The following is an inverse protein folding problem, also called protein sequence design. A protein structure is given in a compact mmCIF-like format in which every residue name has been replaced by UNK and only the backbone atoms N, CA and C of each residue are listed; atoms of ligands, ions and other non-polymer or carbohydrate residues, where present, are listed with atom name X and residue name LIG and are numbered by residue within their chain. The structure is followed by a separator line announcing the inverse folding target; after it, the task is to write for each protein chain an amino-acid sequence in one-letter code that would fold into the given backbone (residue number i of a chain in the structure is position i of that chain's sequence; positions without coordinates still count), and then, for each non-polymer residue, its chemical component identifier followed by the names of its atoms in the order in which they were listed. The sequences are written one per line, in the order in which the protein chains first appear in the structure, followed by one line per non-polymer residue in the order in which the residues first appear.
data_IF_602379981105
#
_entry.id   IF_602379981105
#
_cell.length_a   1.000
_cell.length_b   1.000
_cell.length_c   1.000
_cell.angle_alpha   90.00
_cell.angle_beta   90.00
_cell.angle_gamma   90.00
#
_symmetry.space_group_name_H-M   'P 1'
#
loop_
_entity.id
_entity.type
_entity.pdbx_description
1 polymer ?
#
# COMPACT_ATOMS: atom_id res chain seq x y z
N UNK A 1 17.60 -24.17 46.34
CA UNK A 1 16.88 -22.71 46.73
C UNK A 1 18.01 -21.59 45.86
N UNK A 2 18.87 -22.31 44.65
CA UNK A 2 19.45 -21.05 43.63
C UNK A 2 19.42 -21.18 42.65
N UNK A 3 18.45 -21.78 42.16
CA UNK A 3 17.52 -21.81 40.77
C UNK A 3 16.84 -20.40 40.40
N UNK A 4 16.35 -20.19 41.57
CA UNK A 4 15.39 -19.11 41.21
C UNK A 4 15.47 -17.54 40.99
N UNK A 5 16.76 -16.86 41.87
CA UNK A 5 18.07 -15.98 41.80
C UNK A 5 18.55 -15.85 40.56
N UNK A 6 18.69 -16.99 39.63
CA UNK A 6 19.21 -16.95 38.14
C UNK A 6 17.88 -16.79 37.10
N UNK A 7 16.56 -16.86 37.40
CA UNK A 7 15.81 -16.90 36.61
C UNK A 7 15.12 -15.62 37.16
N UNK A 8 15.56 -14.82 38.30
CA UNK A 8 15.16 -13.22 38.69
C UNK A 8 15.41 -12.51 37.81
N UNK A 9 17.13 -12.64 37.83
CA UNK A 9 18.00 -11.90 37.28
C UNK A 9 18.26 -11.72 35.51
N UNK A 10 17.79 -12.54 35.33
CA UNK A 10 17.10 -12.94 33.47
C UNK A 10 16.08 -12.05 33.22
N UNK A 11 15.15 -12.22 34.24
CA UNK A 11 13.89 -11.72 33.46
C UNK A 11 14.08 -9.87 34.11
N UNK A 12 14.89 -9.72 35.15
CA UNK A 12 15.23 -8.00 35.17
C UNK A 12 15.84 -7.39 34.07
N UNK A 13 17.17 -8.30 33.47
CA UNK A 13 17.87 -8.01 32.56
C UNK A 13 17.42 -8.06 30.91
N UNK A 14 16.00 -8.72 30.89
CA UNK A 14 15.37 -8.81 29.46
C UNK A 14 14.62 -7.52 29.72
N UNK A 15 13.88 -7.34 30.80
CA UNK A 15 12.48 -5.74 30.95
C UNK A 15 13.54 -4.65 30.84
N UNK A 16 14.72 -4.55 31.30
CA UNK A 16 15.54 -3.25 31.13
C UNK A 16 16.28 -3.01 29.84
N UNK A 17 16.55 -4.37 29.09
CA UNK A 17 16.87 -4.22 27.28
C UNK A 17 15.81 -3.96 26.52
N UNK A 18 14.07 -4.10 26.82
CA UNK A 18 13.06 -3.87 26.02
C UNK A 18 12.91 -2.75 26.11
N UNK A 19 13.42 -2.06 27.61
CA UNK A 19 12.68 -0.73 27.62
C UNK A 19 13.71 0.23 27.16
N UNK A 20 14.96 -0.01 26.73
CA UNK A 20 15.74 0.45 26.00
C UNK A 20 15.50 0.55 24.53
N UNK A 21 15.23 -0.16 23.88
CA UNK A 21 14.81 -0.71 23.02
C UNK A 21 13.62 0.76 22.92
N UNK A 22 12.34 0.82 23.29
CA UNK A 22 11.28 1.22 23.16
C UNK A 22 11.71 2.91 23.23
N UNK A 23 12.82 3.00 24.27
CA UNK A 23 13.46 4.39 24.27
C UNK A 23 14.33 4.53 22.86
N UNK A 24 15.13 4.23 22.55
CA UNK A 24 15.67 4.14 20.93
C UNK A 24 15.11 4.73 19.84
N UNK A 25 13.74 3.87 20.09
CA UNK A 25 12.66 3.89 19.00
C UNK A 25 11.77 4.99 19.05
N UNK A 26 11.54 5.65 20.20
CA UNK A 26 10.67 6.93 20.56
C UNK A 26 11.81 7.81 20.29
N UNK A 27 12.92 8.18 20.64
CA UNK A 27 13.84 9.30 19.97
C UNK A 27 14.22 8.90 18.66
N UNK A 28 14.34 8.17 18.26
CA UNK A 28 14.28 8.18 16.59
C UNK A 28 12.85 8.73 15.86
N UNK A 29 12.28 8.11 16.22
CA UNK A 29 10.73 8.48 15.66
C UNK A 29 10.82 10.54 16.22
N UNK A 30 11.08 11.02 17.00
CA UNK A 30 11.41 11.99 17.37
C UNK A 30 12.06 12.94 16.68
N UNK A 31 13.49 12.31 16.44
CA UNK A 31 14.21 13.06 15.43
C UNK A 31 13.99 13.60 14.06
N UNK A 32 13.29 12.45 13.94
CA UNK A 32 12.44 12.26 12.27
C UNK A 32 11.53 13.52 12.43
N UNK A 33 10.67 13.45 13.11
CA UNK A 33 9.73 14.78 13.01
C UNK A 33 10.42 16.05 13.40
N UNK A 34 11.50 16.55 13.69
CA UNK A 34 12.09 17.31 13.84
C UNK A 34 12.84 17.93 12.37
N UNK A 35 13.38 16.84 11.41
CA UNK A 35 14.02 17.17 10.44
C UNK A 35 12.90 17.69 9.32
N UNK A 36 11.72 17.20 9.59
CA UNK A 36 10.29 17.40 8.64
C UNK A 36 10.10 18.86 8.95
N UNK A 37 10.02 19.37 10.34
CA UNK A 37 9.55 20.47 10.21
C UNK A 37 10.66 21.66 9.58
N UNK A 38 12.17 21.60 10.25
CA UNK A 38 12.66 22.17 9.67
C UNK A 38 12.99 22.89 7.97
N UNK A 39 12.56 21.64 7.28
CA UNK A 39 12.73 21.60 5.56
C UNK A 39 11.32 21.95 5.37
N UNK A 40 10.63 22.77 6.28
CA UNK A 40 8.98 23.60 5.65
C UNK A 40 9.33 24.69 6.32
N UNK A 41 10.63 25.31 7.09
CA UNK A 41 11.28 26.63 7.12
C UNK A 41 12.04 27.18 6.09
N UNK A 42 12.61 26.50 5.10
CA UNK A 42 13.59 26.80 4.37
C UNK A 42 12.79 27.70 3.19
N UNK A 43 13.12 29.09 2.93
CA UNK A 43 12.34 29.95 1.94
C UNK A 43 12.12 29.31 0.69
N UNK A 44 11.43 29.10 0.22
CA UNK A 44 11.40 28.55 -1.07
C UNK A 44 12.04 29.63 -2.11
N UNK A 45 12.94 28.84 -3.10
CA UNK A 45 13.99 29.18 -3.94
C UNK A 45 13.37 30.13 -5.08
N UNK A 46 13.80 31.33 -4.96
CA UNK A 46 12.80 32.19 -5.95
C UNK A 46 12.57 31.50 -7.62
N UNK A 47 11.53 31.32 -8.04
CA UNK A 47 11.18 31.25 -9.63
C UNK A 47 12.73 31.58 -10.40
N UNK A 48 12.89 30.39 -11.38
CA UNK A 48 14.08 30.72 -12.68
C UNK A 48 14.08 31.76 -13.67
N UNK A 49 14.64 32.74 -13.42
CA UNK A 49 13.82 34.19 -14.71
C UNK A 49 14.08 33.59 -16.09
N UNK A 50 12.05 33.71 -16.29
CA UNK A 50 12.26 33.39 -17.74
C UNK A 50 12.98 33.57 -18.77
N UNK A 51 14.22 33.39 -19.33
CA UNK A 51 15.09 33.36 -20.41
C UNK A 51 13.93 33.19 -21.85
N UNK A 52 14.00 34.19 -22.23
CA UNK A 52 13.11 34.36 -23.41
C UNK A 52 14.00 33.30 -24.65
N UNK A 53 13.30 32.94 -25.47
CA UNK A 53 13.80 31.81 -26.36
C UNK A 53 13.66 33.11 -27.89
N UNK A 54 14.33 33.00 -28.51
CA UNK A 54 14.20 34.03 -29.99
C UNK A 54 13.67 32.83 -30.38
N UNK A 55 12.13 32.99 -31.45
CA UNK A 55 11.71 33.08 -32.58
C UNK A 55 13.07 32.72 -33.65
N UNK A 56 13.29 31.51 -34.21
CA UNK A 56 14.19 31.10 -35.71
C UNK A 56 13.03 29.99 -36.03
N UNK A 57 12.51 29.97 -37.33
CA UNK A 57 13.24 30.57 -38.32
C UNK A 57 12.55 29.41 -39.17
N UNK A 58 11.77 29.30 -40.45
CA UNK A 58 11.55 28.15 -41.13
C UNK A 58 12.73 27.87 -41.72
N UNK A 59 12.77 26.92 -41.90
CA UNK A 59 13.74 26.25 -43.29
C UNK A 59 12.72 24.94 -44.03
N UNK A 60 12.56 25.58 -45.37
CA UNK A 60 11.68 23.77 -45.63
C UNK A 60 13.27 23.61 -46.80
N UNK A 61 13.65 22.37 -46.69
CA UNK A 61 14.23 21.73 -47.56
C UNK A 61 13.99 20.18 -48.54
N UNK A 62 13.30 19.74 -48.90
CA UNK A 62 13.19 18.71 -49.91
C UNK A 62 14.30 18.42 -50.31
N UNK A 63 14.92 16.89 -50.12
CA UNK A 63 15.71 16.23 -50.56
C UNK A 63 15.72 14.44 -50.51
N UNK A 64 15.25 13.83 -51.48
CA UNK A 64 15.11 12.57 -51.98
C UNK A 64 16.27 11.89 -52.26
N UNK A 65 16.87 10.92 -52.33
CA UNK A 65 17.70 9.65 -52.90
C UNK A 65 17.58 8.24 -51.84
N UNK A 66 16.81 7.81 -53.08
CA UNK A 66 16.76 6.21 -53.34
C UNK A 66 18.55 5.55 -52.60
N UNK A 67 18.16 4.42 -52.15
CA UNK A 67 18.92 3.23 -52.33
C UNK A 67 18.58 1.96 -51.42
N UNK A 68 17.83 0.72 -52.65
CA UNK A 68 18.60 -0.75 -52.23
C UNK A 68 17.67 -1.45 -50.97
N UNK A 69 16.63 -2.50 -51.59
CA UNK A 69 15.99 -3.75 -51.43
C UNK A 69 17.17 -4.88 -51.38
N UNK A 70 17.52 -5.64 -49.75
CA UNK A 70 17.41 -7.19 -50.64
C UNK A 70 15.74 -8.10 -50.00
N UNK A 71 16.02 -8.77 -51.29
CA UNK A 71 14.73 -10.03 -51.59
C UNK A 71 14.93 -10.59 -50.88
N UNK A 72 14.37 -11.20 -49.73
CA UNK A 72 14.58 -12.65 -49.27
C UNK A 72 12.87 -13.31 -48.92
N UNK A 73 12.68 -14.52 -49.61
CA UNK A 73 11.63 -15.09 -49.50
C UNK A 73 11.61 -15.74 -48.39
N UNK A 74 10.04 -15.85 -48.07
CA UNK A 74 9.80 -16.79 -46.33
C UNK A 74 8.30 -16.31 -46.51
N UNK A 75 7.68 -16.67 -47.92
CA UNK A 75 5.89 -16.93 -47.91
C UNK A 75 6.15 -18.62 -46.94
N UNK A 76 5.57 -18.32 -45.56
CA UNK A 76 4.53 -19.22 -44.65
C UNK A 76 3.17 -19.17 -44.68
N UNK A 77 2.25 -19.50 -45.49
CA UNK A 77 0.72 -19.20 -45.30
C UNK A 77 0.23 -19.09 -43.77
N UNK A 78 -0.11 -18.11 -44.09
CA UNK A 78 -1.32 -18.44 -42.33
C UNK A 78 -2.57 -19.25 -43.04
N UNK A 79 -2.60 -20.25 -41.78
CA UNK A 79 -3.86 -20.89 -41.80
C UNK A 79 -5.13 -20.49 -41.15
N UNK A 80 -5.99 -20.77 -42.53
CA UNK A 80 -7.53 -20.21 -42.20
C UNK A 80 -8.08 -20.49 -40.74
N UNK A 81 -8.40 -19.48 -39.97
CA UNK A 81 -8.92 -20.27 -38.99
C UNK A 81 -10.61 -20.15 -39.32
N UNK A 82 -11.28 -21.38 -38.73
CA UNK A 82 -12.78 -21.65 -39.42
C UNK A 82 -13.89 -20.65 -38.52
N UNK A 83 -14.40 -19.95 -39.06
CA UNK A 83 -15.47 -18.83 -38.98
C UNK A 83 -16.15 -19.07 -37.55
N UNK A 84 -15.93 -18.06 -36.93
CA UNK A 84 -16.65 -17.88 -35.32
C UNK A 84 -17.82 -17.70 -35.37
N UNK A 85 -19.19 -17.87 -35.32
CA UNK A 85 -20.63 -17.43 -35.56
C UNK A 85 -20.69 -16.17 -35.00
N UNK A 86 -21.54 -15.52 -36.11
CA UNK A 86 -21.99 -13.66 -35.34
C UNK A 86 -23.20 -14.09 -33.97
N UNK A 87 -22.30 -12.85 -33.22
CA UNK A 87 -23.18 -12.89 -31.95
C UNK A 87 -24.74 -11.83 -32.54
N UNK A 88 -25.77 -12.99 -32.48
CA UNK A 88 -27.36 -12.15 -32.53
C UNK A 88 -27.32 -10.74 -31.88
N UNK A 89 -27.40 -10.02 -32.35
CA UNK A 89 -27.57 -8.82 -31.42
C UNK A 89 -29.55 -9.03 -31.11
N UNK A 90 -29.58 -8.67 -29.70
CA UNK A 90 -30.94 -8.35 -29.29
C UNK A 90 -30.71 -7.98 -27.89
N UNK A 91 -31.50 -6.63 -27.61
CA UNK A 91 -31.45 -6.40 -26.40
C UNK A 91 -31.03 -5.39 -26.08
N UNK A 92 -31.11 -3.64 -26.02
CA UNK A 92 -30.43 -2.77 -25.68
C UNK A 92 -31.00 -2.93 -24.04
N UNK A 93 -30.01 -2.79 -23.12
CA UNK A 93 -30.56 -2.17 -22.11
C UNK A 93 -29.53 -1.67 -21.46
N UNK A 94 -29.04 -0.02 -21.04
CA UNK A 94 -28.00 0.56 -20.79
C UNK A 94 -27.59 0.04 -18.82
N UNK A 95 -26.59 -0.22 -18.75
CA UNK A 95 -25.84 -0.39 -17.10
C UNK A 95 -25.35 1.04 -17.66
N UNK A 96 -26.00 1.75 -16.30
CA UNK A 96 -25.87 2.86 -15.76
C UNK A 96 -25.48 2.74 -14.76
N UNK A 97 -23.34 3.45 -14.43
CA UNK A 97 -22.11 3.50 -13.73
C UNK A 97 -23.04 3.39 -12.52
N UNK A 98 -22.95 2.49 -11.91
CA UNK A 98 -23.30 2.38 -10.42
C UNK A 98 -22.59 2.88 -9.58
N UNK A 99 -23.13 4.29 -9.03
CA UNK A 99 -22.13 4.75 -7.85
C UNK A 99 -21.61 3.75 -6.62
N UNK A 100 -20.54 3.68 -5.97
CA UNK A 100 -20.70 2.62 -4.91
C UNK A 100 -21.03 3.23 -3.81
N UNK A 101 -22.29 2.30 -3.38
CA UNK A 101 -22.36 2.69 -2.21
C UNK A 101 -24.06 2.90 -1.71
N UNK A 102 -24.40 1.70 -1.69
CA UNK A 102 -25.74 1.99 -0.63
C UNK A 102 -25.96 1.95 0.80
N UNK A 103 -25.89 2.86 1.33
CA UNK A 103 -25.99 2.63 2.93
C UNK A 103 -27.17 1.79 3.16
N UNK A 104 -27.04 0.79 4.12
CA UNK A 104 -27.77 0.49 5.11
C UNK A 104 -27.98 0.92 6.29
N UNK A 105 -29.37 1.86 6.25
CA UNK A 105 -29.31 2.56 7.23
C UNK A 105 -30.49 1.52 8.26
N UNK A 106 -30.28 0.93 9.79
CA UNK A 106 -31.23 0.11 10.28
C UNK A 106 -31.80 1.05 11.16
N UNK A 107 -32.68 1.68 11.14
CA UNK A 107 -33.83 2.37 12.09
C UNK A 107 -34.49 1.89 12.86
N UNK A 108 -34.34 2.12 13.88
CA UNK A 108 -35.14 1.68 15.29
C UNK A 108 -36.00 2.65 14.99
N UNK A 109 -37.48 2.64 15.76
CA UNK A 109 -38.34 3.71 15.60
C UNK A 109 -39.65 3.84 17.13
N UNK A 110 -38.92 5.53 17.20
CA UNK A 110 -38.69 5.40 18.25
C UNK A 110 -38.56 6.54 19.21
N UNK A 111 -38.80 8.05 19.00
CA UNK A 111 -38.51 9.41 19.19
C UNK A 111 -37.65 10.09 18.45
N UNK A 112 -37.66 10.93 17.90
CA UNK A 112 -36.60 12.57 17.33
C UNK A 112 -35.65 11.62 16.66
N UNK A 113 -35.35 10.44 15.96
CA UNK A 113 -34.04 9.66 15.81
C UNK A 113 -33.06 10.61 15.26
N UNK A 114 -31.92 10.45 15.87
CA UNK A 114 -30.86 11.41 14.75
C UNK A 114 -30.05 9.87 14.23
N UNK A 115 -29.96 11.28 12.67
CA UNK A 115 -29.65 10.43 11.45
C UNK A 115 -28.50 10.82 11.08
N UNK A 116 -27.33 10.33 11.47
CA UNK A 116 -26.03 10.48 11.12
C UNK A 116 -25.79 10.32 9.54
N UNK A 117 -24.79 11.31 8.99
CA UNK A 117 -24.06 11.22 7.71
C UNK A 117 -22.28 11.65 8.42
N UNK A 118 -21.84 11.33 7.02
CA UNK A 118 -20.55 11.35 7.58
C UNK A 118 -19.92 11.02 5.79
N UNK A 119 -18.79 11.64 5.74
CA UNK A 119 -18.41 11.92 4.39
C UNK A 119 -16.77 11.45 4.95
N UNK A 120 -16.01 10.49 4.32
CA UNK A 120 -14.39 10.63 4.34
C UNK A 120 -13.83 11.89 3.24
N UNK A 121 -12.27 12.29 3.49
CA UNK A 121 -11.66 13.32 2.70
C UNK A 121 -11.28 12.33 1.56
N UNK A 122 -11.30 11.01 1.62
CA UNK A 122 -11.38 10.24 0.11
C UNK A 122 -11.91 9.55 -0.07
N UNK A 123 -12.71 9.15 -0.97
CA UNK A 123 -13.20 7.90 -1.17
C UNK A 123 -12.16 6.64 -1.91
N UNK A 124 -11.04 6.83 -2.50
CA UNK A 124 -10.03 6.02 -3.00
C UNK A 124 -8.81 6.61 -2.66
N UNK A 125 -8.15 5.50 -1.91
CA UNK A 125 -6.52 5.98 -1.17
C UNK A 125 -5.66 5.16 -1.25
N UNK A 126 -4.45 5.15 -1.32
CA UNK A 126 -3.42 4.51 -1.66
C UNK A 126 -3.15 4.01 0.10
N UNK A 127 -2.48 2.83 -0.35
CA UNK A 127 -1.75 2.30 0.97
C UNK A 127 -1.08 3.38 1.87
N UNK A 128 -0.65 4.10 3.19
CA UNK A 128 -0.29 4.75 3.67
C UNK A 128 -0.67 6.12 3.53
N UNK A 129 -1.63 6.37 2.93
CA UNK A 129 -2.82 8.05 2.72
C UNK A 129 -3.09 7.89 3.90
N UNK A 130 -3.79 9.40 4.29
CA UNK A 130 -4.31 8.86 5.44
C UNK A 130 -5.97 9.88 4.93
N UNK A 131 -6.45 9.15 5.61
CA UNK A 131 -8.22 9.42 5.98
C UNK A 131 -8.66 10.15 6.85
N UNK A 132 -9.97 11.48 6.83
CA UNK A 132 -10.45 12.05 8.11
C UNK A 132 -11.55 12.22 7.44
N UNK A 133 -12.90 11.61 8.54
CA UNK A 133 -14.15 11.63 8.40
C UNK A 133 -14.27 13.28 8.57
N UNK A 134 -15.41 13.69 8.19
CA UNK A 134 -16.04 14.75 8.62
C UNK A 134 -17.70 14.13 9.04
N UNK A 135 -18.56 14.82 9.92
CA UNK A 135 -20.02 14.12 10.00
C UNK A 135 -20.91 14.93 10.79
N UNK A 136 -22.25 15.13 10.00
CA UNK A 136 -23.25 15.56 11.42
C UNK A 136 -24.36 14.54 11.78
N UNK A 137 -25.49 15.11 12.67
CA UNK A 137 -26.58 14.43 12.79
C UNK A 137 -26.49 13.72 13.81
N UNK A 138 -25.47 13.65 14.86
CA UNK A 138 -25.23 12.59 15.80
C UNK A 138 -25.54 13.77 16.79
N UNK A 139 -25.76 13.60 18.48
CA UNK A 139 -25.84 14.64 19.09
C UNK A 139 -25.29 15.44 19.62
N UNK A 140 -25.95 16.04 19.71
CA UNK A 140 -24.70 17.26 20.42
C UNK A 140 -23.96 17.33 21.82
N UNK A 141 -22.58 17.80 21.48
CA UNK A 141 -21.79 17.12 22.96
C UNK A 141 -21.47 15.80 23.14
N UNK A 142 -22.44 14.89 22.29
CA UNK A 142 -21.96 12.86 22.20
C UNK A 142 -20.67 12.45 22.38
N UNK A 143 -20.18 11.70 22.82
CA UNK A 143 -19.02 10.82 22.38
C UNK A 143 -19.51 10.11 21.10
N UNK A 144 -18.46 10.16 20.19
CA UNK A 144 -18.93 9.23 18.48
C UNK A 144 -17.28 8.27 19.13
N UNK A 145 -17.35 7.02 18.87
CA UNK A 145 -16.61 6.02 18.85
C UNK A 145 -16.74 5.62 16.94
N UNK A 146 -15.48 5.79 16.74
CA UNK A 146 -15.52 5.38 15.45
C UNK A 146 -14.40 3.40 15.76
N UNK A 147 -14.58 2.55 14.63
CA UNK A 147 -14.70 1.45 15.16
C UNK A 147 -14.30 0.78 13.13
N UNK A 148 -13.90 -0.62 13.18
CA UNK A 148 -13.65 -1.15 12.23
C UNK A 148 -12.41 -1.09 11.67
N UNK A 149 -11.97 -0.62 10.62
CA UNK A 149 -10.98 -0.28 9.91
C UNK A 149 -9.76 0.25 10.76
N UNK A 150 -10.32 1.34 11.75
CA UNK A 150 -9.43 2.08 12.89
C UNK A 150 -10.10 1.91 14.17
N UNK A 151 -9.70 2.67 15.52
CA UNK A 151 -10.30 2.93 16.72
C UNK A 151 -9.72 4.20 17.05
N UNK A 152 -11.02 5.24 17.23
CA UNK A 152 -10.43 6.42 17.98
C UNK A 152 -11.76 6.70 18.69
N UNK A 153 -11.77 7.94 19.44
CA UNK A 153 -13.27 8.56 19.96
C UNK A 153 -12.94 10.14 19.78
N UNK A 154 -14.08 11.00 19.24
CA UNK A 154 -14.28 12.03 19.21
C UNK A 154 -15.69 12.83 19.52
N UNK A 155 -15.78 13.77 20.18
CA UNK A 155 -16.75 14.43 20.38
C UNK A 155 -17.57 15.43 19.96
N UNK A 156 -19.11 15.16 19.52
CA UNK A 156 -19.77 16.03 18.75
C UNK A 156 -19.65 16.93 19.44
N UNK A 157 -20.04 18.52 18.10
CA UNK A 157 -19.99 19.67 18.33
C UNK A 157 -21.33 19.92 19.38
N UNK A 158 -21.73 21.06 19.31
CA UNK A 158 -22.82 21.93 19.70
C UNK A 158 -24.18 21.81 18.59
N UNK A 159 -23.46 21.32 17.34
CA UNK A 159 -24.26 21.02 16.11
C UNK A 159 -24.61 19.76 16.38
N UNK A 160 -23.63 18.96 16.08
CA UNK A 160 -23.77 17.25 16.46
C UNK A 160 -22.97 16.96 15.23
N UNK A 161 -21.94 17.78 14.74
CA UNK A 161 -21.09 17.86 13.85
C UNK A 161 -19.63 17.14 14.37
N UNK A 162 -18.53 16.33 13.91
CA UNK A 162 -17.72 15.97 14.18
C UNK A 162 -16.67 15.85 13.23
N UNK A 163 -15.22 16.10 13.31
CA UNK A 163 -13.79 15.89 12.27
C UNK A 163 -13.25 15.04 13.47
N UNK A 164 -12.75 13.74 12.48
CA UNK A 164 -11.92 12.66 13.42
C UNK A 164 -10.26 13.44 13.69
N UNK A 165 -9.86 12.73 13.97
CA UNK A 165 -8.24 12.55 13.51
C UNK A 165 -7.92 11.64 12.32
N UNK A 166 -6.93 12.12 11.90
CA UNK A 166 -6.52 11.41 10.49
C UNK A 166 -6.29 9.67 11.01
N UNK A 167 -6.44 9.23 10.11
CA UNK A 167 -6.11 7.90 9.89
C UNK A 167 -4.96 7.19 8.95
N UNK A 168 -4.23 6.56 9.12
CA UNK A 168 -3.09 6.13 8.47
C UNK A 168 -3.65 4.63 7.54
N UNK A 169 -4.32 4.91 6.44
CA UNK A 169 -4.46 2.93 6.11
C UNK A 169 -3.40 2.72 5.62
N UNK A 170 -3.29 1.30 6.38
CA UNK A 170 -2.95 0.27 6.69
C UNK A 170 -2.28 -0.57 5.19
N UNK A 171 -1.19 -0.73 4.88
CA UNK A 171 -0.90 -1.95 4.16
C UNK A 171 -1.56 -3.08 3.89
N UNK A 172 -2.04 -3.84 3.11
CA UNK A 172 -2.45 -5.33 3.24
C UNK A 172 -3.33 -5.42 2.37
N UNK A 173 -4.09 -6.39 2.50
CA UNK A 173 -5.13 -7.42 1.11
C UNK A 173 -6.14 -7.35 0.74
N UNK A 174 -6.62 -6.20 1.24
CA UNK A 174 -8.40 -5.53 0.68
C UNK A 174 -8.73 -4.43 0.24
N UNK A 175 -9.10 -4.47 -0.94
CA UNK A 175 -9.51 -3.27 -1.85
C UNK A 175 -10.65 -2.19 -0.67
N UNK A 176 -11.21 -2.68 0.13
CA UNK A 176 -12.40 -2.04 0.71
C UNK A 176 -11.76 -1.61 2.48
N UNK A 177 -12.32 -0.52 3.00
CA UNK A 177 -12.17 -0.61 4.20
C UNK A 177 -13.40 -0.13 4.94
N UNK A 178 -14.08 -0.47 5.86
CA UNK A 178 -15.39 -0.09 6.39
C UNK A 178 -14.85 0.33 7.94
N UNK A 179 -15.40 1.61 8.25
CA UNK A 179 -15.38 2.83 9.55
C UNK A 179 -16.76 2.51 9.89
N UNK A 180 -17.08 2.60 10.94
CA UNK A 180 -18.55 2.42 11.38
C UNK A 180 -18.16 3.47 12.72
N UNK A 181 -19.02 4.89 12.63
CA UNK A 181 -18.95 5.47 14.01
C UNK A 181 -20.09 5.21 14.73
N UNK A 182 -20.06 5.51 15.72
CA UNK A 182 -21.32 5.39 16.75
C UNK A 182 -21.41 6.15 17.72
N UNK A 183 -22.35 6.84 17.47
CA UNK A 183 -22.66 8.14 19.37
C UNK A 183 -23.09 7.24 20.20
N UNK A 184 -22.38 7.24 21.44
CA UNK A 184 -22.50 6.70 22.68
C UNK A 184 -24.01 6.95 23.64
N UNK A 185 -24.06 7.73 23.40
CA UNK A 185 -25.43 8.05 24.25
C UNK A 185 -26.71 8.31 23.26
N UNK A 186 -26.78 8.82 21.78
CA UNK A 186 -27.84 8.41 20.60
C UNK A 186 -27.67 7.14 20.05
N UNK A 187 -27.20 6.28 20.53
CA UNK A 187 -26.90 4.96 19.80
C UNK A 187 -27.26 5.13 18.22
N UNK A 188 -26.69 6.12 17.91
CA UNK A 188 -26.77 6.15 16.17
C UNK A 188 -25.55 5.61 15.57
N UNK A 189 -25.63 5.13 14.80
CA UNK A 189 -24.74 4.91 13.81
C UNK A 189 -24.58 4.67 12.03
N UNK A 190 -23.60 5.32 11.63
CA UNK A 190 -23.25 5.37 10.23
C UNK A 190 -21.64 4.74 9.72
N UNK A 191 -22.00 3.90 8.85
CA UNK A 191 -20.31 2.99 8.16
C UNK A 191 -20.56 3.43 6.90
N UNK A 192 -19.38 3.88 7.02
CA UNK A 192 -18.54 4.34 5.60
C UNK A 192 -17.60 3.28 4.99
N UNK A 193 -17.72 3.37 3.93
CA UNK A 193 -16.66 2.11 3.21
C UNK A 193 -16.08 3.02 2.29
N UNK A 194 -14.58 2.64 2.26
CA UNK A 194 -13.50 3.37 1.34
C UNK A 194 -12.95 2.32 0.51
N UNK A 195 -12.64 2.74 -0.76
CA UNK A 195 -11.88 1.96 -1.39
C UNK A 195 -10.39 2.00 -1.48
N UNK A 196 -9.39 1.02 -1.31
CA UNK A 196 -7.76 0.82 -0.94
C UNK A 196 -7.27 0.99 -2.16
N UNK A 197 -6.17 1.77 -2.78
CA UNK A 197 -5.67 0.88 -4.22
C UNK A 197 -4.56 -0.49 -3.95
N UNK A 198 -5.26 -1.02 -4.75
CA UNK A 198 -3.82 -2.35 -4.69
C UNK A 198 -2.91 -2.15 -5.41
N UNK A 199 -1.71 -1.64 -4.62
CA UNK A 199 -0.35 -1.60 -4.63
C UNK A 199 -0.05 -3.25 -5.18
N UNK A 200 0.57 -3.85 -6.26
CA UNK A 200 1.23 -5.34 -6.46
C UNK A 200 2.40 -4.83 -5.38
N UNK A 201 2.86 -5.72 -4.75
CA UNK A 201 3.94 -6.31 -4.10
C UNK A 201 4.87 -6.78 -4.96
N UNK A 202 6.40 -5.66 -5.01
CA UNK A 202 7.49 -6.06 -5.73
C UNK A 202 8.64 -6.66 -4.71
N UNK A 203 9.40 -7.12 -5.34
CA UNK A 203 10.63 -7.64 -4.99
C UNK A 203 12.25 -7.22 -5.49
N UNK A 204 12.97 -6.73 -4.70
CA UNK A 204 14.27 -6.38 -5.14
C UNK A 204 15.68 -6.93 -4.54
N UNK A 205 16.59 -7.27 -5.38
CA UNK A 205 17.73 -8.21 -5.08
C UNK A 205 19.07 -7.21 -4.91
N UNK A 206 19.92 -7.06 -4.10
CA UNK A 206 20.71 -6.18 -4.37
C UNK A 206 22.37 -7.18 -5.63
N UNK A 207 21.81 -7.71 -5.93
CA UNK A 207 22.53 -8.15 -7.32
C UNK A 207 21.59 -9.62 -7.89
N UNK A 208 21.26 -9.76 -9.09
CA UNK A 208 20.84 -10.58 -10.22
C UNK A 208 21.48 -11.64 -10.92
N UNK A 209 22.52 -11.58 -10.02
CA UNK A 209 23.88 -12.39 -10.49
C UNK A 209 25.09 -12.86 -9.38
N UNK A 210 24.81 -14.25 -9.53
CA UNK A 210 26.21 -14.72 -8.64
C UNK A 210 26.46 -16.34 -8.05
N UNK A 211 27.12 -16.71 -7.75
CA UNK A 211 27.81 -18.27 -7.37
C UNK A 211 27.22 -18.60 -5.51
N UNK A 212 26.61 -19.68 -5.70
CA UNK A 212 26.83 -20.08 -4.36
C UNK A 212 27.13 -19.58 -3.68
N UNK A 213 27.40 -19.13 -2.13
CA UNK A 213 27.52 -18.93 -1.06
C UNK A 213 27.73 -17.21 -0.84
N UNK A 214 27.62 -16.67 -2.24
CA UNK A 214 27.33 -14.85 -2.40
C UNK A 214 26.16 -14.67 -1.25
N UNK A 215 26.62 -13.48 -0.23
CA UNK A 215 25.89 -12.75 0.26
C UNK A 215 24.61 -11.76 -0.49
N UNK A 216 23.64 -12.07 -0.56
CA UNK A 216 22.36 -11.63 -0.87
C UNK A 216 21.41 -10.95 0.14
N UNK A 217 20.95 -9.45 -0.26
CA UNK A 217 20.18 -8.94 0.25
C UNK A 217 18.68 -8.65 -0.20
N UNK A 218 17.60 -8.96 0.28
CA UNK A 218 16.19 -9.55 -0.70
C UNK A 218 15.70 -8.42 0.04
N UNK A 219 15.08 -7.34 -0.51
CA UNK A 219 13.88 -6.30 -0.17
C UNK A 219 12.31 -6.44 -0.91
N UNK A 220 11.57 -6.46 -0.22
CA UNK A 220 10.39 -6.68 -0.38
C UNK A 220 9.39 -5.53 0.00
N UNK A 221 8.27 -5.00 -1.05
CA UNK A 221 7.96 -3.92 -0.70
C UNK A 221 6.15 -4.19 -1.18
N UNK A 222 4.91 -3.29 -0.56
CA UNK A 222 3.83 -3.46 -0.75
C UNK A 222 3.40 -4.67 0.55
N UNK A 223 3.91 -5.04 0.73
CA UNK A 223 3.40 -6.26 1.34
C UNK A 223 2.37 -5.66 2.84
N UNK A 224 1.69 -6.40 3.81
CA UNK A 224 1.04 -5.87 4.94
C UNK A 224 1.61 -5.36 5.87
N UNK A 225 1.43 -4.69 6.09
CA UNK A 225 2.01 -3.99 7.57
C UNK A 225 2.55 -4.73 8.81
N UNK A 226 3.61 -4.75 9.17
CA UNK A 226 3.55 -5.83 10.20
C UNK A 226 4.09 -7.44 9.80
N UNK A 227 3.56 -7.45 8.57
CA UNK A 227 3.01 -9.06 8.58
C UNK A 227 4.89 -9.77 8.51
N UNK A 228 4.78 -11.30 8.76
CA UNK A 228 5.73 -12.04 8.38
C UNK A 228 5.75 -12.21 6.58
N UNK A 229 6.96 -11.99 6.06
CA UNK A 229 6.97 -12.24 4.51
C UNK A 229 8.27 -12.84 4.00
N UNK A 230 7.89 -14.10 4.00
CA UNK A 230 8.39 -15.89 3.93
C UNK A 230 9.49 -15.14 2.68
N UNK A 231 10.31 -16.08 2.26
CA UNK A 231 11.34 -15.58 1.04
C UNK A 231 11.75 -16.80 0.84
N UNK A 232 12.10 -17.41 -0.83
CA UNK A 232 12.34 -18.58 -1.07
C UNK A 232 13.08 -17.94 -2.85
N UNK A 233 14.17 -19.10 -2.77
CA UNK A 233 14.85 -18.97 -3.81
C UNK A 233 14.73 -20.48 -4.82
N UNK A 234 13.75 -20.53 -6.13
CA UNK A 234 13.63 -22.02 -6.50
C UNK A 234 12.87 -22.70 -5.42
N UNK A 235 13.04 -24.10 -4.85
CA UNK A 235 12.54 -24.30 -4.15
C UNK A 235 12.93 -24.46 -2.34
N UNK A 236 13.62 -23.60 -2.35
CA UNK A 236 14.72 -23.50 -0.98
C UNK A 236 13.78 -22.29 -0.05
N UNK A 237 13.92 -22.01 0.92
CA UNK A 237 13.13 -21.07 1.62
C UNK A 237 14.35 -20.57 1.95
N UNK A 238 14.77 -19.28 2.06
CA UNK A 238 15.94 -18.64 2.52
C UNK A 238 15.64 -17.79 4.01
N UNK A 239 14.64 -17.52 4.31
CA UNK A 239 14.06 -17.30 5.74
C UNK A 239 13.14 -16.38 6.03
N UNK A 240 12.70 -15.65 6.50
CA UNK A 240 11.29 -14.67 6.61
C UNK A 240 11.99 -13.41 7.42
N UNK A 241 11.34 -12.29 7.02
CA UNK A 241 11.29 -10.81 7.40
C UNK A 241 10.31 -10.59 7.93
N UNK A 242 10.12 -9.44 9.09
CA UNK A 242 8.62 -8.73 9.31
C UNK A 242 8.87 -7.73 8.45
N UNK A 243 7.70 -7.29 7.88
CA UNK A 243 7.12 -6.41 6.96
C UNK A 243 7.30 -5.28 8.23
N UNK A 244 7.84 -3.88 7.43
CA UNK A 244 7.05 -2.50 8.75
C UNK A 244 6.19 -1.71 8.37
N UNK A 245 5.84 -0.51 8.75
CA UNK A 245 4.32 0.00 9.05
C UNK A 245 4.07 0.42 7.46
N UNK A 246 5.62 0.71 6.71
CA UNK A 246 5.30 0.90 5.35
C UNK A 246 4.83 -0.59 4.38
N UNK A 247 5.12 -1.59 5.06
CA UNK A 247 4.70 -2.52 3.88
C UNK A 247 5.71 -3.46 3.35
N UNK A 248 7.40 -2.60 3.89
CA UNK A 248 8.49 -2.67 3.46
C UNK A 248 9.22 -4.09 4.70
N UNK A 249 9.91 -5.25 3.91
CA UNK A 249 10.75 -6.22 4.55
C UNK A 249 11.68 -6.36 3.78
N UNK A 250 13.17 -6.65 4.92
CA UNK A 250 14.38 -6.71 4.23
C UNK A 250 15.22 -8.09 5.09
N UNK A 251 15.40 -9.30 4.08
CA UNK A 251 16.07 -10.21 4.43
C UNK A 251 17.63 -10.23 3.84
N UNK A 252 18.39 -10.45 5.01
CA UNK A 252 19.95 -10.68 4.57
C UNK A 252 20.05 -12.41 4.83
N UNK A 253 20.35 -12.81 3.54
CA UNK A 253 20.50 -14.32 3.02
C UNK A 253 21.85 -14.72 2.08
N UNK A 254 22.38 -16.17 1.94
CA UNK A 254 23.36 -16.82 1.04
C UNK A 254 22.50 -16.91 -0.15
N UNK A 255 23.40 -16.71 -1.34
CA UNK A 255 23.00 -17.41 -2.36
C UNK A 255 22.94 -19.12 -2.34
N UNK A 256 22.26 -20.11 -2.33
CA UNK A 256 21.99 -21.56 -1.76
C UNK A 256 22.50 -21.89 -3.54
N UNK A 257 23.59 -23.08 -2.72
CA UNK A 257 24.35 -24.48 -3.30
C UNK A 257 23.09 -24.80 -4.31
N UNK A 258 23.32 -25.41 -5.60
CA UNK A 258 22.92 -26.07 -6.54
C UNK A 258 23.03 -25.93 -8.15
N UNK A 259 22.64 -26.09 -8.76
CA UNK A 259 23.11 -25.93 -10.61
C UNK A 259 22.88 -24.24 -10.60
N UNK A 260 23.86 -23.84 -11.61
CA UNK A 260 23.67 -22.82 -12.25
C UNK A 260 22.93 -22.60 -13.41
N UNK A 261 22.24 -21.35 -13.59
CA UNK A 261 21.19 -20.69 -14.71
C UNK A 261 20.15 -19.96 -13.90
N UNK A 262 18.82 -19.96 -14.47
CA UNK A 262 17.51 -19.04 -13.81
C UNK A 262 17.49 -19.63 -12.89
N UNK A 263 17.20 -18.99 -11.96
CA UNK A 263 16.26 -19.55 -10.92
C UNK A 263 15.33 -18.28 -10.03
N UNK A 264 14.33 -18.52 -10.08
CA UNK A 264 13.07 -17.46 -9.37
C UNK A 264 13.38 -17.48 -7.94
N UNK A 265 13.83 -16.19 -7.76
CA UNK A 265 13.86 -15.49 -5.96
C UNK A 265 12.29 -14.59 -5.83
N UNK A 266 10.99 -15.29 -5.05
CA UNK A 266 10.16 -14.73 -4.56
C UNK A 266 10.12 -14.39 -3.07
N UNK A 267 8.46 -13.76 -2.77
CA UNK A 267 8.93 -13.59 -1.54
C UNK A 267 6.68 -13.87 -1.41
N UNK A 268 6.56 -14.15 -0.08
CA UNK A 268 5.25 -14.31 0.42
C UNK A 268 4.85 -13.71 1.54
N UNK A 269 3.91 -12.25 1.68
CA UNK A 269 3.19 -12.06 2.88
C UNK A 269 2.62 -13.16 3.13
N UNK A 270 2.64 -13.45 4.84
CA UNK A 270 2.06 -14.64 5.15
C UNK A 270 0.83 -14.43 5.69
N UNK A 271 -0.15 -13.28 5.88
CA UNK A 271 -1.37 -12.71 6.38
C UNK A 271 -1.97 -12.26 5.62
N UNK A 272 -1.20 -11.56 4.56
CA UNK A 272 -2.02 -11.03 3.10
C UNK A 272 -2.14 -11.84 1.81
N UNK A 273 -1.28 -13.11 2.21
CA UNK A 273 -1.06 -13.89 0.68
C UNK A 273 -0.47 -13.04 0.04
N UNK A 274 -0.11 -11.63 -0.30
CA UNK A 274 0.42 -11.02 -1.60
C UNK A 274 2.12 -11.68 -2.42
N UNK A 275 2.20 -11.80 -3.33
CA UNK A 275 3.28 -12.27 -3.88
C UNK A 275 3.95 -11.51 -4.55
N UNK A 276 5.67 -11.49 -4.59
CA UNK A 276 6.45 -10.69 -5.30
C UNK A 276 7.42 -11.87 -5.87
N UNK A 277 8.11 -11.74 -7.01
CA UNK A 277 8.86 -12.29 -8.07
C UNK A 277 10.15 -11.60 -8.46
N UNK A 278 10.84 -12.27 -8.00
CA UNK A 278 12.29 -11.65 -9.12
C UNK A 278 13.11 -12.67 -9.87
N UNK A 279 13.80 -12.38 -11.12
CA UNK A 279 14.80 -12.94 -11.53
C UNK A 279 15.86 -12.91 -11.29
N UNK A 280 16.60 -14.01 -11.01
CA UNK A 280 18.10 -14.06 -10.65
C UNK A 280 18.61 -15.59 -11.51
N UNK A 281 20.04 -15.33 -11.95
CA UNK A 281 20.89 -16.47 -12.50
C UNK A 281 22.30 -16.78 -11.82
N UNK A 282 22.21 -17.61 -10.74
CA UNK A 282 22.92 -18.33 -9.94
C UNK A 282 24.21 -18.65 -11.35
N UNK A 283 25.84 -18.08 -10.56
CA UNK A 283 26.76 -18.51 -11.33
C UNK A 283 26.86 -20.04 -11.45
N UNK A 284 27.90 -20.56 -12.06
CA UNK A 284 28.75 -21.85 -12.27
C UNK A 284 29.25 -21.62 -10.50
#
# INVERSE_FOLDING_TARGET
MDTDRKAHRFLVGMVVVVALLVAAAAAWSYLRSMSAADEARRPHPAPPATVGVPETGEEDTAGATDAAAPTDEGQTSPQAFPDSPAPTASGESSPSGGAPGSRTQTSAIGGGGFYPSVAPSEWYIVPGGTVVFAGSGFMPGELVRVGGAASAEVRADSAGSIITPAFIVPHGSGEWRTYALSGASSGASVSVTIRVAVAPAYLLLSTYYAPAGTALVLTGRQFGAHELVEFQMGDRVLGAARANAEGSAMLAAHVPSGAAGDVSVSARGLSTGKRASAHFVRAP
#
